data_IF_523777052498
#
_entry.id   IF_523777052498
#
_cell.length_a   1.000
_cell.length_b   1.000
_cell.length_c   1.000
_cell.angle_alpha   90.00
_cell.angle_beta   90.00
_cell.angle_gamma   90.00
#
_symmetry.space_group_name_H-M   'P 1'
#
loop_
_entity.id
_entity.type
_entity.pdbx_description
1 polymer ?
#
# COMPACT_ATOMS: atom_id res chain seq x y z
N UNK A 1 -1.25 -11.13 -20.41
CA UNK A 1 -0.81 -10.01 -19.89
C UNK A 1 0.01 -10.05 -18.43
N UNK A 2 0.82 -10.14 -17.97
CA UNK A 2 1.20 -10.39 -16.53
C UNK A 2 1.25 -8.77 -15.92
N UNK A 3 0.67 -8.98 -14.97
CA UNK A 3 0.60 -8.18 -13.52
C UNK A 3 1.45 -8.74 -12.70
N UNK A 4 2.42 -8.08 -12.41
CA UNK A 4 3.37 -8.29 -11.33
C UNK A 4 3.41 -7.46 -10.01
N UNK A 5 3.40 -8.69 -9.34
CA UNK A 5 2.89 -7.92 -7.59
C UNK A 5 4.35 -8.07 -7.18
N UNK A 6 3.98 -6.39 -6.77
CA UNK A 6 4.77 -5.91 -6.31
C UNK A 6 4.90 -5.26 -4.53
N UNK A 7 5.94 -4.92 -3.53
CA UNK A 7 5.59 -4.79 -2.23
C UNK A 7 6.30 -3.62 -2.33
N UNK A 8 5.57 -2.52 -1.81
CA UNK A 8 5.85 -0.97 -1.20
C UNK A 8 5.48 -1.43 -0.48
N UNK A 9 6.36 0.43 0.29
CA UNK A 9 6.48 0.86 1.40
C UNK A 9 5.73 2.01 1.55
N UNK A 10 4.77 2.10 2.46
CA UNK A 10 4.49 3.52 2.44
C UNK A 10 4.91 3.87 4.27
N UNK A 11 4.38 5.12 4.18
CA UNK A 11 4.96 6.01 5.92
C UNK A 11 6.19 5.51 6.12
N UNK A 12 6.85 5.00 5.34
CA UNK A 12 8.19 4.52 6.43
C UNK A 12 8.05 3.42 6.73
N UNK A 13 7.37 2.78 6.71
CA UNK A 13 6.56 1.47 7.78
C UNK A 13 6.07 0.97 7.68
N UNK A 14 4.91 0.65 6.25
CA UNK A 14 4.52 -0.44 6.26
C UNK A 14 4.57 -0.82 4.91
N UNK A 15 4.11 -2.48 5.06
CA UNK A 15 4.89 -2.55 3.22
C UNK A 15 3.07 -3.53 2.56
N UNK A 16 2.96 -3.08 1.62
CA UNK A 16 2.14 -3.65 1.02
C UNK A 16 2.03 -3.89 -0.58
N UNK A 17 1.33 -4.60 -0.69
CA UNK A 17 1.29 -5.43 -1.95
C UNK A 17 0.43 -4.72 -2.81
N UNK A 18 0.84 -4.64 -4.27
CA UNK A 18 0.34 -3.59 -5.21
C UNK A 18 0.70 -4.32 -6.79
N UNK A 19 -0.82 -4.40 -7.30
CA UNK A 19 -0.29 -4.15 -9.08
C UNK A 19 -0.26 -2.88 -9.91
N UNK A 20 -0.49 -2.31 -8.95
CA UNK A 20 -0.41 -0.89 -9.68
C UNK A 20 1.02 0.20 -10.11
N UNK A 21 0.72 0.76 -11.14
CA UNK A 21 2.34 1.18 -11.02
C UNK A 21 2.11 2.46 -10.78
N UNK A 22 2.74 2.36 -9.28
CA UNK A 22 3.47 3.79 -8.41
C UNK A 22 4.41 4.17 -8.79
N UNK A 23 4.11 5.57 -8.12
CA UNK A 23 5.88 6.16 -7.63
C UNK A 23 5.99 6.59 -6.60
N UNK A 24 7.05 6.78 -5.76
CA UNK A 24 7.44 7.30 -4.37
C UNK A 24 6.89 8.60 -5.24
N UNK A 25 5.73 9.09 -3.34
CA UNK A 25 5.18 10.47 -3.13
C UNK A 25 3.80 10.13 -3.67
N UNK A 26 3.32 8.92 -4.44
CA UNK A 26 1.97 8.66 -4.37
C UNK A 26 0.89 8.23 -3.62
N UNK A 27 -0.27 8.80 -3.36
CA UNK A 27 -1.09 8.62 -2.25
C UNK A 27 -1.82 7.26 -2.74
N UNK A 28 -2.04 6.80 -1.70
CA UNK A 28 -2.65 5.47 -2.19
C UNK A 28 -3.92 5.02 -0.37
N UNK A 29 -5.05 4.14 -1.29
CA UNK A 29 -5.65 3.99 0.19
C UNK A 29 -5.60 2.76 0.14
N UNK A 30 -5.10 2.20 1.79
CA UNK A 30 -5.05 1.09 1.92
C UNK A 30 -5.48 1.05 2.72
N UNK A 31 -5.84 -0.77 3.37
CA UNK A 31 -7.25 -0.99 4.86
C UNK A 31 -6.24 -0.73 5.82
N UNK A 32 -7.01 0.03 7.03
CA UNK A 32 -6.80 0.37 8.06
C UNK A 32 -6.10 -1.52 9.19
N UNK A 33 -5.41 -1.59 9.60
CA UNK A 33 -4.96 -2.12 10.62
C UNK A 33 -6.51 -2.76 11.54
N UNK A 34 -6.40 -4.03 11.83
CA UNK A 34 -7.48 -4.27 12.87
C UNK A 34 -7.92 -3.50 13.70
N UNK A 35 -7.02 -2.78 14.68
CA UNK A 35 -7.22 -2.46 15.44
C UNK A 35 -8.05 -0.69 15.24
N UNK A 36 -7.99 -0.51 14.20
CA UNK A 36 -8.41 0.60 13.84
C UNK A 36 -9.52 0.31 12.38
N UNK A 37 -9.68 -0.89 12.24
CA UNK A 37 -10.75 -1.03 11.09
C UNK A 37 -12.24 -0.48 11.81
N UNK A 38 -12.42 -0.59 13.26
CA UNK A 38 -13.45 -0.29 13.55
C UNK A 38 -13.92 1.28 13.45
N UNK A 39 -13.20 2.13 13.44
CA UNK A 39 -13.32 3.26 12.89
C UNK A 39 -13.19 4.18 11.79
N UNK A 40 -11.91 3.69 11.09
CA UNK A 40 -11.54 3.56 9.64
C UNK A 40 -11.32 2.83 9.05
N UNK A 41 -12.09 2.20 7.47
CA UNK A 41 -12.00 0.69 7.73
C UNK A 41 -10.55 0.81 6.54
N UNK A 42 -9.94 2.36 5.87
CA UNK A 42 -9.19 2.60 4.69
C UNK A 42 -8.35 4.12 5.68
N UNK A 43 -7.56 4.05 4.89
CA UNK A 43 -6.70 5.29 5.43
C UNK A 43 -5.55 5.63 3.94
N UNK A 44 -5.55 6.71 3.77
CA UNK A 44 -4.22 7.50 2.90
C UNK A 44 -3.47 7.30 3.20
N UNK A 45 -2.18 6.93 2.61
CA UNK A 45 -1.04 6.57 3.00
C UNK A 45 0.10 7.05 1.63
N UNK A 46 1.27 7.76 1.93
CA UNK A 46 2.06 7.64 0.84
C UNK A 46 3.42 6.85 0.58
N UNK A 47 3.23 6.52 -0.27
CA UNK A 47 4.50 5.68 -1.15
C UNK A 47 5.56 6.14 -1.00
N UNK A 48 6.49 5.43 0.09
CA UNK A 48 7.93 6.02 0.59
C UNK A 48 9.27 5.06 -0.20
N UNK A 49 8.65 4.30 -0.55
CA UNK A 49 9.45 2.96 -1.38
C UNK A 49 8.91 2.26 -2.15
N UNK A 50 9.79 2.06 -3.52
CA UNK A 50 9.05 0.93 -4.23
C UNK A 50 9.07 -0.82 -4.64
N UNK A 51 10.02 -0.60 -3.51
CA UNK A 51 10.39 -2.37 -2.94
C UNK A 51 10.48 -2.27 -1.52
N UNK A 52 10.71 -3.97 -1.37
CA UNK A 52 10.75 -3.86 0.20
C UNK A 52 11.38 -5.80 0.44
N UNK A 53 12.18 -5.49 1.33
CA UNK A 53 12.21 -7.21 2.39
C UNK A 53 11.53 -7.66 2.53
N UNK A 54 10.54 -7.08 2.96
CA UNK A 54 9.53 -7.93 3.80
C UNK A 54 8.81 -8.95 3.32
N UNK A 55 9.19 -10.07 3.66
CA UNK A 55 8.24 -11.20 3.42
C UNK A 55 7.25 -11.85 3.84
N UNK A 56 6.77 -11.22 4.61
CA UNK A 56 5.52 -11.95 5.64
C UNK A 56 4.17 -11.43 5.01
N UNK A 57 3.41 -11.54 5.74
CA UNK A 57 2.02 -11.50 5.34
C UNK A 57 1.70 -9.91 4.79
N UNK A 58 1.56 -9.50 3.82
CA UNK A 58 0.84 -8.53 3.16
C UNK A 58 -0.46 -8.20 2.81
N UNK A 59 -0.99 -7.05 2.99
CA UNK A 59 -2.48 -6.50 2.42
C UNK A 59 -2.28 -5.91 1.00
N UNK A 60 -3.41 -6.40 0.49
CA UNK A 60 -3.21 -4.97 -1.07
C UNK A 60 -3.69 -3.86 -0.45
N UNK A 61 -3.02 -2.97 -1.62
CA UNK A 61 -3.95 -1.75 -2.04
C UNK A 61 -4.79 -1.62 -2.39
N UNK A 62 -6.03 -1.04 -1.98
CA UNK A 62 -6.88 -1.06 -2.85
C UNK A 62 -7.18 -0.11 -3.80
N UNK A 63 -6.52 1.23 -3.85
CA UNK A 63 -6.81 1.88 -5.11
C UNK A 63 -5.11 3.28 -4.95
N UNK A 64 -5.44 4.26 -6.43
CA UNK A 64 -4.56 4.67 -5.75
C UNK A 64 -5.04 6.02 -5.89
N UNK A 65 -4.75 7.27 -5.55
CA UNK A 65 -5.78 8.10 -5.19
C UNK A 65 -5.21 9.49 -6.41
N UNK A 66 -5.72 9.71 -7.37
CA UNK A 66 -5.91 10.50 -8.29
C UNK A 66 -6.07 11.68 -8.30
N UNK A 67 -5.28 12.85 -8.26
CA UNK A 67 -5.41 14.31 -8.23
C UNK A 67 -5.65 14.86 -9.87
#
# INVERSE_FOLDING_TARGET
>A
MNQTEKRIVVNHRYTYITFLDLKIGDEVIVPSPSWLSDVNPTWTATVTKLESDYDGHCVSVISKVEK
#
